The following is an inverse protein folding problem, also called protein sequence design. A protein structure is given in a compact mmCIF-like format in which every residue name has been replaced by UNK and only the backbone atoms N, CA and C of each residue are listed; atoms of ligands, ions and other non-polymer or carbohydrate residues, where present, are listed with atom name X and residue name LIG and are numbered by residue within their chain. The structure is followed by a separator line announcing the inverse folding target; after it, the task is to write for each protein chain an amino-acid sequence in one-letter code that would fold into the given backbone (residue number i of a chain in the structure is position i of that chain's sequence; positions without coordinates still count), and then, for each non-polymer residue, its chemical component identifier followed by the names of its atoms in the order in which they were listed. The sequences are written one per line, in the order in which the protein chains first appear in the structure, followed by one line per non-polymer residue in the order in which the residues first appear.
data_IF_336170724003
#
_entry.id   IF_336170724003
#
_cell.length_a   1.000
_cell.length_b   1.000
_cell.length_c   1.000
_cell.angle_alpha   90.00
_cell.angle_beta   90.00
_cell.angle_gamma   90.00
#
_symmetry.space_group_name_H-M   'P 1'
#
loop_
_entity.id
_entity.type
_entity.pdbx_description
1 polymer ?
#
# COMPACT_ATOMS: atom_id res chain seq x y z
N UNK A 1 10.85 26.44 -13.55
CA UNK A 1 10.70 25.40 -14.42
C UNK A 1 9.41 24.38 -13.40
N UNK A 2 8.49 24.91 -14.31
CA UNK A 2 7.11 24.18 -14.09
C UNK A 2 6.96 22.51 -14.10
N UNK A 3 7.57 21.84 -13.52
CA UNK A 3 6.63 20.23 -13.47
C UNK A 3 5.47 20.35 -13.51
N UNK A 4 5.21 19.92 -14.92
CA UNK A 4 3.54 19.16 -15.09
C UNK A 4 2.86 17.87 -14.44
N UNK A 5 2.56 18.62 -13.10
CA UNK A 5 1.58 17.77 -12.25
C UNK A 5 0.82 16.76 -13.24
N UNK A 6 0.93 15.70 -13.30
CA UNK A 6 0.52 14.61 -14.63
C UNK A 6 -0.89 14.59 -13.62
N UNK A 7 -2.06 14.36 -14.41
CA UNK A 7 -3.41 14.24 -14.72
C UNK A 7 -4.34 13.67 -13.19
N UNK A 8 -4.69 14.11 -12.63
CA UNK A 8 -5.81 13.79 -11.11
C UNK A 8 -6.59 12.16 -11.79
N UNK A 9 -6.40 11.37 -11.35
CA UNK A 9 -6.39 10.33 -11.05
C UNK A 9 -6.83 9.14 -10.52
N UNK A 10 -5.24 9.34 -9.98
CA UNK A 10 -4.76 8.39 -8.45
C UNK A 10 -4.54 8.85 -7.35
N UNK A 11 -5.79 9.87 -7.12
CA UNK A 11 -5.59 10.50 -5.73
C UNK A 11 -6.11 10.22 -5.18
N UNK A 12 -7.28 9.43 -5.21
CA UNK A 12 -8.52 8.48 -4.14
C UNK A 12 -7.25 7.22 -3.97
N UNK A 13 -6.66 6.75 -4.68
CA UNK A 13 -5.99 5.13 -4.38
C UNK A 13 -5.06 6.13 -3.13
N UNK A 14 -4.35 6.56 -3.31
CA UNK A 14 -3.52 7.50 -2.33
C UNK A 14 -3.67 7.51 -0.88
N UNK A 15 -5.08 8.02 -1.05
CA UNK A 15 -6.17 8.53 -0.08
C UNK A 15 -6.13 7.01 0.57
N UNK A 16 -6.89 5.96 0.27
CA UNK A 16 -7.22 4.90 0.44
C UNK A 16 -5.93 4.10 1.53
N UNK A 17 -4.77 4.14 1.11
CA UNK A 17 -3.46 3.82 1.36
C UNK A 17 -2.97 4.38 2.52
N UNK A 18 -3.26 5.54 2.58
CA UNK A 18 -2.94 6.61 3.63
C UNK A 18 -3.56 5.99 5.03
N UNK A 19 -4.80 5.83 4.73
CA UNK A 19 -5.64 5.56 5.47
C UNK A 19 -5.25 4.30 6.01
N UNK A 20 -5.30 3.32 5.72
CA UNK A 20 -5.48 1.88 5.81
C UNK A 20 -4.19 1.52 6.62
N UNK A 21 -2.84 1.95 6.63
CA UNK A 21 -1.60 1.64 6.60
C UNK A 21 -1.63 1.55 8.60
N UNK A 22 -1.67 2.91 8.85
CA UNK A 22 -1.29 3.64 10.63
C UNK A 22 -2.90 2.24 11.12
N UNK A 23 -3.64 2.31 10.25
CA UNK A 23 -4.73 1.30 11.22
C UNK A 23 -4.32 -0.43 10.96
N UNK A 24 -3.19 -0.93 10.14
CA UNK A 24 -2.91 -1.91 10.16
C UNK A 24 -1.47 -2.50 10.51
N UNK A 25 -0.99 -1.16 10.85
CA UNK A 25 0.31 -1.55 11.78
C UNK A 25 0.14 -1.71 13.65
N UNK A 26 -0.69 -1.15 14.05
CA UNK A 26 -0.82 -1.65 15.94
C UNK A 26 -1.73 -2.95 15.43
N UNK A 27 -2.18 -3.53 14.29
CA UNK A 27 -3.47 -4.72 14.24
C UNK A 27 -2.34 -5.70 14.46
N UNK A 28 -1.05 -5.38 13.49
CA UNK A 28 0.29 -6.22 13.69
C UNK A 28 0.81 -6.27 14.68
N UNK A 29 0.66 -5.31 16.00
CA UNK A 29 1.90 -4.97 17.02
C UNK A 29 0.98 -6.17 17.84
N UNK A 30 -0.46 -6.12 17.55
CA UNK A 30 -1.59 -6.83 18.95
C UNK A 30 -0.95 -8.11 18.78
N UNK A 31 -1.02 -8.56 17.50
CA UNK A 31 -0.43 -10.27 16.89
C UNK A 31 0.51 -10.77 17.09
N UNK A 32 1.65 -10.12 17.57
CA UNK A 32 2.84 -10.08 17.79
C UNK A 32 3.78 -10.84 16.34
N UNK A 33 3.14 -10.17 15.07
CA UNK A 33 3.70 -10.15 13.99
C UNK A 33 3.38 -8.85 12.97
N UNK A 34 4.38 -8.45 13.19
CA UNK A 34 4.73 -7.58 12.56
C UNK A 34 4.33 -7.02 11.24
N UNK A 35 4.64 -8.38 10.28
CA UNK A 35 4.58 -8.57 8.89
C UNK A 35 2.93 -8.30 8.47
N UNK A 36 2.18 -9.19 9.42
CA UNK A 36 0.68 -8.97 9.51
C UNK A 36 0.45 -7.93 9.45
N UNK A 37 0.42 -6.76 10.06
CA UNK A 37 -0.12 -5.58 10.45
C UNK A 37 -0.67 -4.69 8.94
N UNK A 38 0.78 -4.94 8.77
CA UNK A 38 0.95 -3.50 7.27
C UNK A 38 0.12 -4.52 6.25
N UNK A 39 0.27 -5.75 5.69
CA UNK A 39 -0.39 -6.55 5.14
C UNK A 39 -2.17 -6.61 4.77
N UNK A 40 -2.82 -6.61 6.73
CA UNK A 40 -4.14 -5.85 7.12
C UNK A 40 -4.64 -4.86 6.56
N UNK A 41 -3.90 -3.86 6.79
CA UNK A 41 -3.87 -2.39 6.73
C UNK A 41 -4.22 -1.38 4.99
N UNK A 42 -3.02 -2.55 4.23
CA UNK A 42 -3.07 -2.23 3.04
C UNK A 42 -4.29 -2.56 2.30
N UNK A 43 -4.57 -4.12 2.92
CA UNK A 43 -5.85 -4.96 2.55
C UNK A 43 -7.03 -3.72 2.55
N UNK A 44 -7.36 -3.24 3.58
CA UNK A 44 -8.10 -2.01 3.93
C UNK A 44 -8.19 -1.06 3.08
N UNK A 45 -6.87 0.07 3.35
CA UNK A 45 -6.96 0.92 2.73
C UNK A 45 -6.54 0.90 1.12
N UNK A 46 -6.67 -0.25 0.15
CA UNK A 46 -6.78 -0.67 -1.21
C UNK A 46 -8.44 -0.47 -1.05
N UNK A 47 -9.19 -1.37 -0.30
CA UNK A 47 -10.83 -1.17 -0.85
C UNK A 47 -11.02 -0.11 -0.40
N UNK A 48 -10.76 0.53 0.35
CA UNK A 48 -11.31 2.20 0.60
C UNK A 48 -11.17 2.94 -0.40
N UNK A 49 -9.67 3.17 -1.10
CA UNK A 49 -9.04 3.71 -2.02
C UNK A 49 -10.21 3.27 -3.48
N UNK A 50 -10.35 2.20 -3.54
CA UNK A 50 -11.72 1.26 -4.80
C UNK A 50 -12.86 2.00 -4.74
N UNK A 51 -13.24 2.08 -3.45
CA UNK A 51 -14.65 2.29 -3.46
C UNK A 51 -15.30 4.43 -3.64
N UNK A 52 -13.67 4.70 -3.14
CA UNK A 52 -13.97 6.22 -3.29
C UNK A 52 -13.55 6.53 -4.26
N UNK A 53 -12.90 5.92 -5.48
CA UNK A 53 -12.31 5.96 -6.81
C UNK A 53 -14.15 5.69 -7.36
N UNK A 54 -14.33 4.81 -7.16
CA UNK A 54 -15.71 4.44 -8.02
C UNK A 54 -16.67 5.60 -7.40
N UNK A 55 -17.33 5.68 -6.80
CA UNK A 55 -17.78 6.82 -6.06
C UNK A 55 -17.50 8.08 -7.25
N UNK A 56 -16.00 8.78 -7.05
CA UNK A 56 -16.02 10.07 -7.78
C UNK A 56 -15.74 9.89 -9.28
N UNK A 57 -15.53 8.79 -9.90
CA UNK A 57 -15.13 8.97 -11.57
C UNK A 57 -16.25 7.39 -12.18
N UNK A 58 -17.50 8.14 -12.45
CA UNK A 58 -18.24 7.13 -12.96
C UNK A 58 -18.08 6.63 -14.50
N UNK A 59 -16.69 6.54 -15.24
CA UNK A 59 -16.67 6.48 -16.15
C UNK A 59 -15.70 5.52 -16.36
N UNK A 60 -15.32 4.19 -16.70
CA UNK A 60 -14.82 2.73 -16.43
C UNK A 60 -13.79 2.74 -15.65
N UNK A 61 -12.57 2.40 -15.19
CA UNK A 61 -11.66 0.90 -15.97
C UNK A 61 -11.51 0.44 -14.72
N UNK A 62 -12.26 -0.56 -14.76
CA UNK A 62 -12.11 -1.38 -14.10
C UNK A 62 -10.22 -1.76 -13.85
N UNK A 63 -9.54 -1.16 -12.38
CA UNK A 63 -8.26 -2.00 -11.60
C UNK A 63 -8.69 -2.00 -10.56
N UNK A 64 -9.31 -3.47 -11.15
CA UNK A 64 -9.27 -4.49 -10.33
C UNK A 64 -7.60 -4.80 -11.09
N UNK A 65 -6.55 -5.06 -10.30
CA UNK A 65 -4.99 -5.56 -11.53
C UNK A 65 -5.55 -7.02 -11.96
N UNK A 66 -6.17 -6.70 -12.56
CA UNK A 66 -6.43 -8.20 -14.32
C UNK A 66 -5.28 -8.25 -14.83
N UNK A 67 -4.23 -6.99 -14.50
CA UNK A 67 -2.85 -7.45 -15.31
C UNK A 67 -1.65 -8.06 -14.52
N UNK A 68 -2.05 -8.96 -14.66
CA UNK A 68 -1.06 -10.35 -13.74
C UNK A 68 0.78 -9.74 -14.03
N UNK A 69 1.08 -9.10 -15.18
CA UNK A 69 2.25 -8.44 -14.75
C UNK A 69 2.50 -7.78 -14.21
N UNK A 70 1.66 -6.66 -14.01
CA UNK A 70 1.60 -5.30 -12.93
C UNK A 70 2.04 -6.18 -11.20
N UNK A 71 1.34 -6.84 -11.03
CA UNK A 71 1.29 -7.33 -9.89
C UNK A 71 2.43 -7.98 -9.39
N UNK A 72 3.15 -8.79 -10.09
CA UNK A 72 4.75 -9.52 -9.78
C UNK A 72 5.76 -8.20 -9.96
N UNK A 73 5.86 -6.86 -10.35
CA UNK A 73 6.25 -6.21 -10.41
C UNK A 73 6.42 -5.63 -8.44
N UNK A 74 4.54 -5.20 -8.50
CA UNK A 74 4.71 -4.76 -6.93
C UNK A 74 5.02 -5.81 -6.20
N UNK A 75 4.94 -7.20 -6.29
CA UNK A 75 5.26 -8.31 -5.24
C UNK A 75 6.70 -8.26 -5.29
N UNK A 76 7.64 -8.00 -6.23
CA UNK A 76 9.03 -8.28 -6.29
C UNK A 76 9.36 -6.19 -5.13
N UNK A 77 9.01 -5.43 -5.98
CA UNK A 77 9.09 -4.40 -4.92
C UNK A 77 9.13 -4.33 -3.58
N UNK A 78 7.86 -5.15 -2.95
CA UNK A 78 7.36 -5.22 -2.07
C UNK A 78 7.82 -6.25 -1.30
N UNK A 79 8.39 -7.17 -1.92
CA UNK A 79 9.78 -8.08 -1.31
C UNK A 79 11.12 -8.07 -0.82
N UNK A 80 11.58 -6.86 -2.41
CA UNK A 80 12.59 -6.44 -1.49
C UNK A 80 12.49 -5.28 -0.72
N UNK A 81 11.52 -4.62 -0.54
CA UNK A 81 10.52 -3.33 0.55
C UNK A 81 11.04 -4.06 1.47
N UNK A 82 10.39 -5.19 1.96
CA UNK A 82 10.24 -5.88 2.85
C UNK A 82 11.40 -6.73 3.14
N UNK A 83 12.20 -7.27 3.02
CA UNK A 83 13.98 -7.74 2.77
C UNK A 83 14.81 -6.86 3.54
N UNK A 84 14.27 -5.37 2.80
CA UNK A 84 15.02 -4.08 3.22
C UNK A 84 14.45 -3.89 4.49
N UNK A 85 13.67 -3.54 4.81
CA UNK A 85 12.78 -3.37 6.30
C UNK A 85 13.20 -4.67 7.23
N UNK A 86 13.35 -5.76 6.55
CA UNK A 86 13.68 -6.68 7.82
C UNK A 86 14.90 -6.47 8.30
N UNK A 87 15.89 -5.84 7.25
CA UNK A 87 17.27 -6.15 7.03
C UNK A 87 17.98 -4.84 8.24
N UNK A 88 16.84 -3.42 7.95
CA UNK A 88 16.79 -1.98 8.55
C UNK A 88 16.54 -2.36 10.16
N UNK A 89 15.18 -3.19 10.51
CA UNK A 89 15.15 -3.28 11.61
C UNK A 89 15.73 -4.80 12.26
N UNK A 90 16.26 -5.58 11.82
CA UNK A 90 17.27 -6.58 12.33
C UNK A 90 18.27 -5.52 12.75
N UNK A 91 18.90 -4.59 12.36
CA UNK A 91 19.58 -4.01 12.70
C UNK A 91 19.88 -2.96 13.70
N UNK A 92 18.16 -2.24 13.25
CA UNK A 92 17.84 -1.47 14.45
C UNK A 92 17.90 -1.86 16.10
N UNK A 93 17.07 -3.54 16.46
CA UNK A 93 17.33 -4.50 17.66
C UNK A 93 18.59 -4.50 17.70
N UNK A 94 19.74 -4.89 17.23
CA UNK A 94 21.03 -5.24 17.33
C UNK A 94 21.95 -4.37 17.85
N UNK A 95 21.40 -3.05 17.77
CA UNK A 95 21.79 -2.02 18.70
C UNK A 95 21.70 -1.23 19.75
N UNK A 96 20.56 -1.95 20.71
CA UNK A 96 20.09 -1.79 22.02
C UNK A 96 20.59 -2.64 22.90
#
# INVERSE_FOLDING_TARGET
MEEKVKKNKDKYFGIGIAIGLPIGIPIGIMLDNIAIGPAIGLSIGLVIGVILESRYNKSGNDMLPAGRRKIISILLIGIIGLAVGALLFTCFLGKG
#
